data_IF_729758335669
#
_entry.id   IF_729758335669
#
_cell.length_a   1.000
_cell.length_b   1.000
_cell.length_c   1.000
_cell.angle_alpha   90.00
_cell.angle_beta   90.00
_cell.angle_gamma   90.00
#
_symmetry.space_group_name_H-M   'P 1'
#
loop_
_entity.id
_entity.type
_entity.pdbx_description
1 polymer ?
#
# COMPACT_ATOMS: atom_id res chain seq x y z
N UNK A 1 -17.66 -13.72 -22.85
CA UNK A 1 -18.15 -12.42 -22.55
C UNK A 1 -17.52 -11.83 -21.13
N UNK A 2 -15.97 -11.82 -21.31
CA UNK A 2 -15.12 -11.43 -20.38
C UNK A 2 -14.14 -10.14 -20.53
N UNK A 3 -14.38 -9.17 -21.26
CA UNK A 3 -13.15 -8.60 -21.43
C UNK A 3 -13.87 -7.16 -22.20
N UNK A 4 -15.21 -6.46 -21.76
CA UNK A 4 -15.70 -5.32 -21.45
C UNK A 4 -15.93 -4.82 -19.93
N UNK A 5 -15.52 -5.48 -19.07
CA UNK A 5 -15.27 -5.10 -18.11
C UNK A 5 -13.70 -4.93 -17.30
N UNK A 6 -12.64 -4.72 -18.29
CA UNK A 6 -11.37 -4.27 -17.82
C UNK A 6 -10.90 -2.61 -17.74
N UNK A 7 -11.41 -2.03 -19.00
CA UNK A 7 -10.75 -0.68 -19.07
C UNK A 7 -11.98 0.18 -18.90
N UNK A 8 -13.57 0.25 -19.28
CA UNK A 8 -14.89 1.45 -19.43
C UNK A 8 -15.07 0.77 -17.93
N UNK A 9 -15.02 0.08 -16.71
CA UNK A 9 -15.52 -0.42 -15.50
C UNK A 9 -14.66 0.81 -14.64
N UNK A 10 -13.47 0.46 -15.05
CA UNK A 10 -11.37 0.80 -14.20
C UNK A 10 -12.29 2.52 -14.39
N UNK A 11 -12.38 2.88 -15.49
CA UNK A 11 -12.12 4.20 -16.07
C UNK A 11 -13.09 4.93 -15.65
N UNK A 12 -14.29 4.59 -15.65
CA UNK A 12 -15.71 5.18 -14.97
C UNK A 12 -16.01 5.22 -13.39
N UNK A 13 -15.08 4.26 -12.95
CA UNK A 13 -14.77 3.96 -11.48
C UNK A 13 -13.53 4.72 -10.92
N UNK A 14 -13.07 5.34 -12.06
CA UNK A 14 -11.67 6.76 -11.78
C UNK A 14 -12.41 7.48 -11.37
N UNK A 15 -13.54 8.24 -12.80
CA UNK A 15 -13.76 9.56 -13.18
C UNK A 15 -14.92 9.56 -11.37
N UNK A 16 -16.05 8.23 -11.15
CA UNK A 16 -16.27 8.74 -9.29
C UNK A 16 -15.50 9.06 -8.31
N UNK A 17 -14.18 7.94 -8.20
CA UNK A 17 -13.46 7.65 -7.71
C UNK A 17 -12.70 9.57 -7.35
N UNK A 18 -12.39 10.40 -8.67
CA UNK A 18 -11.92 11.87 -8.80
C UNK A 18 -12.87 12.75 -8.05
N UNK A 19 -14.15 12.40 -8.69
CA UNK A 19 -15.13 13.17 -8.09
C UNK A 19 -15.17 13.10 -6.77
N UNK A 20 -14.74 12.15 -5.76
CA UNK A 20 -14.99 11.44 -4.28
C UNK A 20 -13.55 12.59 -3.70
N UNK A 21 -12.63 12.88 -4.70
CA UNK A 21 -11.34 13.08 -3.98
C UNK A 21 -11.32 14.16 -2.60
N UNK A 22 -12.54 14.28 -2.35
CA UNK A 22 -12.48 14.85 -0.91
C UNK A 22 -13.39 14.13 -0.13
N UNK A 23 -14.05 13.01 -0.14
CA UNK A 23 -14.99 12.17 0.53
C UNK A 23 -14.10 11.27 1.69
N UNK A 24 -13.57 11.67 2.40
CA UNK A 24 -13.06 11.13 3.79
C UNK A 24 -12.53 9.23 4.27
N UNK A 25 -11.72 9.69 5.31
CA UNK A 25 -10.84 8.63 5.36
C UNK A 25 -11.32 7.33 5.37
N UNK A 26 -12.53 6.58 5.33
CA UNK A 26 -13.27 5.42 5.14
C UNK A 26 -13.22 5.15 3.53
N UNK A 27 -13.34 5.85 3.07
CA UNK A 27 -12.98 5.57 1.25
C UNK A 27 -11.63 5.00 0.57
N UNK A 28 -10.77 6.37 1.62
CA UNK A 28 -9.23 6.04 1.89
C UNK A 28 -8.93 4.10 1.99
N UNK A 29 -9.60 4.28 2.75
CA UNK A 29 -9.13 2.65 3.82
C UNK A 29 -10.10 1.95 2.85
N UNK A 30 -10.95 1.70 2.13
CA UNK A 30 -11.87 0.76 1.61
C UNK A 30 -10.34 1.01 -0.31
N UNK A 31 -9.88 1.68 -0.76
CA UNK A 31 -8.91 1.87 -2.13
C UNK A 31 -7.91 1.03 -1.04
N UNK A 32 -7.54 1.24 -0.42
CA UNK A 32 -6.16 0.84 0.27
C UNK A 32 -6.50 -0.99 0.76
N UNK A 33 -7.39 -1.55 0.78
CA UNK A 33 -7.22 -2.58 0.96
C UNK A 33 -7.77 -2.92 -0.63
N UNK A 34 -8.45 -2.12 -1.68
CA UNK A 34 -8.57 -2.88 -2.90
C UNK A 34 -7.10 -3.34 -3.74
N UNK A 35 -6.06 -2.25 -3.34
CA UNK A 35 -5.20 -2.22 -3.79
C UNK A 35 -3.81 -3.45 -3.22
N UNK A 36 -4.12 -3.52 -1.58
CA UNK A 36 -3.56 -4.45 -1.06
C UNK A 36 -3.96 -6.41 -1.98
N UNK A 37 -5.06 -6.11 -2.12
CA UNK A 37 -5.45 -7.54 -2.63
C UNK A 37 -5.07 -7.42 -3.94
N UNK A 38 -5.05 -6.30 -4.91
CA UNK A 38 -4.45 -6.78 -6.04
C UNK A 38 -3.09 -6.71 -6.55
N UNK A 39 -2.24 -6.18 -5.38
CA UNK A 39 -0.94 -6.33 -5.57
C UNK A 39 -0.19 -8.04 -4.79
N UNK A 40 -0.98 -8.58 -3.84
CA UNK A 40 -0.90 -9.54 -3.49
C UNK A 40 -1.48 -10.54 -4.27
N UNK A 41 -2.32 -10.55 -5.50
CA UNK A 41 -2.60 -10.93 -6.37
C UNK A 41 -1.70 -11.18 -7.67
N UNK A 42 -1.05 -9.93 -8.07
CA UNK A 42 0.02 -10.06 -9.05
C UNK A 42 1.37 -10.45 -8.47
N UNK A 43 1.71 -10.53 -7.86
CA UNK A 43 3.37 -11.07 -6.36
C UNK A 43 2.63 -12.46 -6.73
N UNK A 44 1.62 -12.99 -7.29
CA UNK A 44 1.40 -14.53 -7.06
C UNK A 44 1.87 -14.76 -8.79
N UNK A 45 1.39 -14.20 -9.49
CA UNK A 45 1.66 -14.54 -10.99
C UNK A 45 2.79 -14.03 -11.21
N UNK A 46 3.84 -13.18 -11.07
CA UNK A 46 4.82 -12.47 -10.80
C UNK A 46 6.19 -13.20 -10.73
N UNK A 47 7.22 -14.32 -11.02
CA UNK A 47 8.19 -14.64 -11.17
C UNK A 47 9.16 -13.68 -10.39
N UNK A 48 10.01 -13.95 -8.85
CA UNK A 48 10.60 -12.79 -8.59
C UNK A 48 10.10 -11.75 -8.02
N UNK A 49 8.83 -11.73 -7.50
CA UNK A 49 8.22 -10.24 -7.13
C UNK A 49 8.85 -9.88 -5.69
N UNK A 50 9.78 -8.70 -6.20
CA UNK A 50 10.68 -8.42 -4.66
C UNK A 50 10.15 -7.32 -4.09
N UNK A 51 10.17 -7.53 -3.06
CA UNK A 51 9.24 -6.40 -1.63
C UNK A 51 9.09 -5.47 -2.31
N UNK A 52 10.52 -4.52 -2.45
CA UNK A 52 10.18 -3.40 -3.08
C UNK A 52 9.60 -2.84 -4.10
N UNK A 53 9.12 -3.90 -5.50
CA UNK A 53 8.53 -3.61 -6.82
C UNK A 53 7.09 -3.91 -6.58
N UNK A 54 7.08 -4.38 -5.57
CA UNK A 54 5.31 -4.38 -4.42
C UNK A 54 5.33 -3.14 -3.90
N UNK A 55 5.50 -2.89 -3.36
CA UNK A 55 5.88 -1.55 -2.48
C UNK A 55 5.62 -0.20 -3.20
N UNK A 56 6.63 0.07 -4.60
CA UNK A 56 6.61 0.57 -5.50
C UNK A 56 4.79 0.97 -6.76
N UNK A 57 4.40 -0.22 -6.74
CA UNK A 57 3.43 -0.87 -7.26
C UNK A 57 2.15 -0.21 -6.62
N UNK A 58 2.06 -0.48 -5.17
CA UNK A 58 1.02 -0.27 -3.97
C UNK A 58 1.13 1.46 -3.79
N UNK A 59 2.25 2.16 -4.05
CA UNK A 59 2.11 3.56 -3.82
C UNK A 59 1.89 4.18 -5.18
N UNK A 60 2.59 3.63 -6.43
CA UNK A 60 1.45 4.40 -7.19
C UNK A 60 0.45 4.02 -7.92
N UNK A 61 -0.52 3.31 -7.29
CA UNK A 61 -1.52 2.61 -7.29
C UNK A 61 -2.64 3.89 -6.46
N UNK A 62 -2.12 3.84 -5.10
CA UNK A 62 -2.69 4.71 -4.18
C UNK A 62 -2.60 6.34 -4.71
N UNK A 63 -1.11 6.71 -4.80
CA UNK A 63 -1.27 8.11 -5.57
C UNK A 63 -2.18 8.54 -6.51
N UNK A 64 -1.96 7.84 -7.41
CA UNK A 64 -3.61 8.03 -8.79
C UNK A 64 -4.37 7.70 -8.34
N UNK A 65 -5.01 7.16 -6.98
CA UNK A 65 -6.38 7.35 -6.39
C UNK A 65 -6.42 8.48 -5.56
N UNK A 66 -5.58 9.30 -5.19
CA UNK A 66 -5.43 10.42 -4.53
C UNK A 66 -5.71 10.28 -3.05
N UNK A 67 -5.17 8.78 -2.83
CA UNK A 67 -4.79 8.70 -1.41
C UNK A 67 -3.48 9.15 -0.63
N UNK A 68 -3.50 9.27 0.59
CA UNK A 68 -2.38 9.91 1.37
C UNK A 68 -1.42 8.28 1.20
N UNK A 69 -0.46 8.43 1.26
CA UNK A 69 0.47 7.34 1.31
C UNK A 69 2.04 7.09 1.91
N UNK A 70 2.32 6.55 2.66
CA UNK A 70 3.98 6.41 3.45
C UNK A 70 4.39 5.11 2.66
N UNK A 71 5.48 5.47 2.01
CA UNK A 71 6.23 4.04 1.58
C UNK A 71 7.88 3.84 2.93
N UNK A 72 7.77 3.04 3.08
CA UNK A 72 8.91 2.72 4.66
C UNK A 72 9.76 1.82 3.69
N UNK A 73 10.82 1.57 4.26
CA UNK A 73 12.46 0.57 3.60
C UNK A 73 13.03 0.40 5.24
N UNK A 74 12.69 -0.98 5.43
CA UNK A 74 13.49 -1.24 6.75
C UNK A 74 14.18 -2.06 7.01
N UNK A 75 15.30 -2.62 7.20
CA UNK A 75 16.49 -3.66 7.22
C UNK A 75 16.51 -4.39 9.13
N UNK A 76 16.06 -6.00 8.56
CA UNK A 76 16.58 -6.67 10.15
C UNK A 76 17.98 -7.27 9.92
N UNK A 77 18.35 -7.33 11.55
CA UNK A 77 19.65 -8.50 11.41
C UNK A 77 19.36 -9.52 11.78
N UNK A 78 18.37 -10.06 12.07
CA UNK A 78 17.95 -11.72 12.19
C UNK A 78 17.67 -12.13 10.80
N UNK A 79 17.84 -13.49 10.54
CA UNK A 79 16.85 -14.45 9.87
C UNK A 79 17.36 -14.81 8.29
N UNK A 80 17.38 -13.94 7.37
CA UNK A 80 17.57 -13.99 5.71
C UNK A 80 18.95 -13.23 5.16
N UNK A 81 19.62 -13.70 4.28
CA UNK A 81 20.52 -13.27 3.38
C UNK A 81 20.08 -11.88 2.87
N UNK A 82 19.20 -11.49 3.05
CA UNK A 82 18.63 -10.49 2.08
C UNK A 82 17.46 -9.64 2.88
N UNK A 83 17.92 -8.77 4.47
CA UNK A 83 17.48 -8.47 5.45
C UNK A 83 16.48 -7.01 4.72
N UNK A 84 16.55 -6.77 3.91
CA UNK A 84 15.77 -5.34 3.66
C UNK A 84 14.27 -5.42 2.97
N UNK A 85 13.40 -4.96 4.09
CA UNK A 85 11.71 -5.15 3.45
C UNK A 85 11.20 -3.58 3.43
N UNK A 86 10.13 -3.65 2.08
CA UNK A 86 9.97 -2.72 1.85
C UNK A 86 8.12 -3.00 2.36
N UNK A 87 7.29 -1.75 3.24
CA UNK A 87 5.96 -1.95 3.53
C UNK A 87 5.21 -0.60 2.88
N UNK A 88 3.89 -0.40 2.58
CA UNK A 88 3.03 0.58 2.03
C UNK A 88 2.39 0.66 3.24
N UNK A 89 2.14 2.07 3.87
CA UNK A 89 0.83 2.20 4.67
C UNK A 89 -0.32 3.29 3.62
N UNK A 90 -1.23 3.30 4.08
CA UNK A 90 -2.04 4.00 3.62
C UNK A 90 -3.59 4.12 4.51
N UNK A 91 -3.63 5.41 5.61
CA UNK A 91 -4.99 5.49 6.57
C UNK A 91 -4.80 4.51 7.30
N UNK A 92 -3.76 3.93 7.82
CA UNK A 92 -3.12 3.19 8.82
C UNK A 92 -3.03 1.90 8.26
N UNK A 93 -3.40 1.43 7.28
CA UNK A 93 -3.64 0.08 7.04
C UNK A 93 -2.18 -0.03 5.86
N UNK A 94 -1.50 -1.59 6.40
CA UNK A 94 -0.45 -2.00 5.53
C UNK A 94 -0.80 -2.21 4.43
N UNK A 95 -0.99 -1.64 3.48
CA UNK A 95 -1.24 -2.57 2.18
C UNK A 95 -0.36 -3.27 1.33
N UNK A 96 1.07 -3.27 1.45
CA UNK A 96 2.13 -4.74 1.32
C UNK A 96 2.91 -4.44 2.02
N UNK A 97 3.75 -5.75 2.28
CA UNK A 97 5.01 -5.91 2.80
C UNK A 97 4.59 -6.35 4.29
N UNK A 98 3.50 -6.67 4.79
CA UNK A 98 2.62 -6.95 6.15
C UNK A 98 3.64 -8.66 6.63
N UNK A 99 4.77 -8.27 6.89
CA UNK A 99 5.68 -9.47 7.41
C UNK A 99 5.19 -9.33 8.82
N UNK A 100 5.06 -10.65 9.47
CA UNK A 100 5.19 -10.44 11.00
C UNK A 100 6.43 -10.49 11.76
N UNK A 101 5.84 -9.27 12.64
CA UNK A 101 6.99 -8.10 13.46
C UNK A 101 7.98 -7.64 12.43
N UNK A 102 6.99 -6.28 11.82
CA UNK A 102 7.25 -5.51 11.15
C UNK A 102 7.99 -4.59 12.31
N UNK A 103 7.60 -4.39 13.82
CA UNK A 103 8.39 -3.52 14.44
C UNK A 103 9.82 -3.89 15.26
N UNK A 104 10.15 -5.22 14.46
CA UNK A 104 11.81 -5.86 14.47
C UNK A 104 12.73 -4.99 13.16
N UNK A 105 11.87 -4.65 12.20
CA UNK A 105 12.88 -4.16 10.91
C UNK A 105 13.05 -2.36 12.05
N UNK A 106 14.38 -2.31 11.55
CA UNK A 106 14.74 -1.13 11.73
C UNK A 106 14.29 0.05 10.45
N UNK A 107 13.96 0.92 10.83
CA UNK A 107 13.45 1.81 9.58
C UNK A 107 14.66 2.69 9.61
N UNK A 108 14.84 2.60 7.69
CA UNK A 108 15.73 3.13 6.80
C UNK A 108 15.74 4.63 6.48
N UNK A 109 14.23 4.44 5.92
CA UNK A 109 13.57 5.33 5.37
C UNK A 109 12.39 5.88 4.74
N UNK A 110 11.81 6.99 4.87
CA UNK A 110 10.31 6.74 4.81
C UNK A 110 10.04 7.84 3.96
N UNK A 111 9.06 7.73 2.77
CA UNK A 111 8.67 8.52 1.62
C UNK A 111 7.05 8.49 1.66
N UNK A 112 6.87 9.68 1.95
CA UNK A 112 5.28 10.62 2.11
C UNK A 112 4.73 11.20 3.43
N UNK A 113 3.97 11.77 2.87
CA UNK A 113 3.04 12.62 4.52
C UNK A 113 3.40 11.56 5.64
N UNK A 114 3.86 11.56 6.93
CA UNK A 114 3.57 10.25 8.02
C UNK A 114 2.17 10.53 8.37
N UNK A 115 1.69 9.14 8.27
CA UNK A 115 0.18 9.14 8.97
C UNK A 115 0.48 9.33 10.62
N UNK A 116 -0.14 10.51 10.76
CA UNK A 116 -0.15 10.71 12.12
C UNK A 116 -0.77 9.55 13.04
N UNK A 117 0.30 8.46 13.75
CA UNK A 117 -0.12 7.62 14.64
C UNK A 117 -0.63 8.42 15.60
N UNK A 118 -2.17 8.55 16.00
CA UNK A 118 -2.53 8.97 17.34
C UNK A 118 -1.81 8.46 18.23
N UNK A 119 -1.42 9.25 19.40
CA UNK A 119 -0.78 8.62 20.23
C UNK A 119 -1.91 7.72 21.00
N UNK A 120 -1.65 6.69 21.80
CA UNK A 120 -2.25 6.26 22.88
C UNK A 120 -1.92 6.29 24.22
N UNK A 121 -2.67 7.40 24.24
CA UNK A 121 -2.50 7.74 25.67
C UNK A 121 -2.79 7.44 27.00
N UNK A 122 -1.88 6.19 27.68
CA UNK A 122 -2.12 5.86 28.81
C UNK A 122 -2.80 6.59 29.99
N UNK A 123 -3.50 6.53 30.62
CA UNK A 123 -4.43 6.78 31.85
C UNK A 123 -3.31 5.80 32.72
#
# INVERSE_FOLDING_TARGET
MRAALSLLSFAALRARIERAGTAGGAANAAVARAVRRAVERAARTVPGSACLAQAFTAELMLRRAACQVSTSIGVSSQGEPLPAHAWVESSGIIVTGDVHDLQTYARLVSFGAPSRSSPTGGA
#
